data_IF_548971806801
#
_entry.id   IF_548971806801
#
_cell.length_a   1.000
_cell.length_b   1.000
_cell.length_c   1.000
_cell.angle_alpha   90.00
_cell.angle_beta   90.00
_cell.angle_gamma   90.00
#
_symmetry.space_group_name_H-M   'P 1'
#
loop_
_entity.id
_entity.type
_entity.pdbx_description
1 polymer ?
#
# COMPACT_ATOMS: atom_id res chain seq x y z
N UNK A 1 -0.23 -19.05 -52.74
CA UNK A 1 -0.17 -18.09 -51.50
C UNK A 1 0.87 -17.63 -51.20
N UNK A 2 0.44 -16.07 -50.91
CA UNK A 2 1.43 -15.30 -50.23
C UNK A 2 1.11 -15.27 -48.70
N UNK A 3 1.95 -15.29 -47.96
CA UNK A 3 1.84 -14.89 -46.12
C UNK A 3 1.86 -13.19 -46.55
N UNK A 4 1.05 -13.26 -45.44
CA UNK A 4 1.23 -11.60 -45.34
C UNK A 4 2.32 -12.05 -44.16
N UNK A 5 3.26 -11.31 -44.43
CA UNK A 5 4.29 -11.23 -42.99
C UNK A 5 3.45 -9.74 -42.42
N UNK A 6 2.99 -9.97 -41.23
CA UNK A 6 3.08 -9.10 -39.93
C UNK A 6 3.99 -8.36 -39.94
N UNK A 7 4.83 -7.41 -40.71
CA UNK A 7 6.11 -6.79 -39.90
C UNK A 7 5.68 -6.11 -38.74
N UNK A 8 5.54 -6.41 -37.73
CA UNK A 8 5.43 -5.22 -36.34
C UNK A 8 6.25 -4.60 -35.94
N UNK A 9 6.27 -3.66 -36.65
CA UNK A 9 7.65 -2.28 -36.52
C UNK A 9 7.62 -2.02 -35.01
N UNK A 10 7.73 -2.85 -34.06
CA UNK A 10 8.73 -2.95 -32.79
C UNK A 10 10.19 -2.97 -33.35
N UNK A 11 10.74 -1.43 -33.08
CA UNK A 11 12.33 -1.64 -33.42
C UNK A 11 12.58 -1.65 -32.01
N UNK A 12 13.20 -3.31 -31.64
CA UNK A 12 13.68 -3.48 -30.34
C UNK A 12 14.75 -2.40 -30.56
N UNK A 13 15.15 -1.18 -29.18
CA UNK A 13 15.50 -0.58 -28.99
C UNK A 13 16.64 -1.32 -27.49
N UNK A 14 17.84 -1.18 -28.85
CA UNK A 14 19.14 -1.69 -27.91
C UNK A 14 19.09 -0.88 -26.75
N UNK A 15 18.67 -1.40 -25.76
CA UNK A 15 19.49 -0.66 -24.21
C UNK A 15 21.04 -0.71 -24.01
N UNK A 16 21.42 0.05 -24.58
CA UNK A 16 22.68 0.40 -23.92
C UNK A 16 22.82 0.28 -22.19
N UNK A 17 23.17 -0.90 -21.72
CA UNK A 17 23.66 -0.13 -20.02
C UNK A 17 22.71 0.23 -19.43
N UNK A 18 21.15 0.81 -19.34
CA UNK A 18 21.36 1.33 -18.43
C UNK A 18 20.67 0.60 -16.81
N UNK A 19 20.58 0.60 -16.08
CA UNK A 19 20.15 0.00 -14.67
C UNK A 19 18.71 0.28 -15.32
N UNK A 20 17.84 -0.39 -14.90
CA UNK A 20 16.14 0.27 -15.13
C UNK A 20 16.07 1.57 -14.23
N UNK A 21 15.10 2.38 -14.50
CA UNK A 21 15.18 3.17 -13.81
C UNK A 21 14.95 3.42 -12.28
N UNK A 22 15.65 3.64 -10.83
CA UNK A 22 15.24 3.71 -9.84
C UNK A 22 13.57 4.08 -9.83
N UNK A 23 12.87 3.46 -9.47
CA UNK A 23 11.52 3.85 -8.71
C UNK A 23 11.48 5.27 -7.84
N UNK A 24 10.99 6.32 -7.91
CA UNK A 24 11.13 7.19 -7.21
C UNK A 24 10.75 6.90 -5.86
N UNK A 25 11.72 7.00 -4.52
CA UNK A 25 11.50 6.30 -3.67
C UNK A 25 10.32 7.37 -2.85
N UNK A 26 8.87 6.86 -2.28
CA UNK A 26 7.95 7.37 -1.63
C UNK A 26 8.44 7.00 0.12
N UNK A 27 8.70 8.31 0.57
CA UNK A 27 8.99 8.25 1.96
C UNK A 27 7.84 8.45 2.79
N UNK A 28 7.76 7.68 3.95
CA UNK A 28 6.50 7.60 4.64
C UNK A 28 6.63 7.04 6.38
N UNK A 29 6.32 7.81 7.04
CA UNK A 29 6.96 7.93 8.58
C UNK A 29 6.28 6.72 8.94
N UNK A 30 6.59 5.69 9.88
CA UNK A 30 6.63 4.67 10.42
C UNK A 30 6.82 4.55 12.06
N UNK A 31 5.43 3.76 12.66
CA UNK A 31 5.16 4.22 14.48
C UNK A 31 5.25 2.57 14.60
N UNK A 32 5.46 2.64 15.81
CA UNK A 32 6.18 1.26 16.96
C UNK A 32 4.74 0.54 16.37
N UNK A 33 3.66 1.15 16.87
CA UNK A 33 2.58 0.52 17.08
C UNK A 33 1.29 1.21 16.99
N UNK A 34 -0.08 1.24 16.96
CA UNK A 34 -1.10 1.59 17.01
C UNK A 34 -1.04 3.02 18.25
N UNK A 35 -0.32 3.05 19.19
CA UNK A 35 -0.70 3.45 20.09
C UNK A 35 0.39 4.58 19.82
N UNK A 36 1.67 4.51 19.59
CA UNK A 36 3.06 5.43 19.38
C UNK A 36 2.33 6.51 18.40
N UNK A 37 2.92 7.96 19.33
CA UNK A 37 2.58 9.25 18.76
C UNK A 37 3.69 9.74 17.96
N UNK A 38 5.26 9.30 18.19
CA UNK A 38 6.45 9.66 17.55
C UNK A 38 6.49 8.73 16.84
N UNK A 39 7.53 9.04 15.36
CA UNK A 39 7.72 8.29 14.70
C UNK A 39 8.90 7.26 15.00
N UNK A 40 9.22 6.44 14.40
CA UNK A 40 10.51 5.52 14.80
C UNK A 40 11.47 5.92 13.62
N UNK A 41 11.27 6.26 12.29
CA UNK A 41 11.78 7.02 11.32
C UNK A 41 11.15 7.12 10.07
N UNK A 42 11.61 7.14 8.83
CA UNK A 42 11.00 6.77 7.77
C UNK A 42 11.20 5.53 7.10
N UNK A 43 10.46 5.14 6.08
CA UNK A 43 10.59 3.88 5.49
C UNK A 43 10.27 4.60 3.95
N UNK A 44 10.57 3.65 3.25
CA UNK A 44 10.19 4.02 1.90
C UNK A 44 9.02 2.31 1.71
N UNK A 45 7.95 3.34 1.06
CA UNK A 45 6.32 2.92 1.17
C UNK A 45 6.66 1.52 -0.13
N UNK A 46 7.03 1.67 -0.82
CA UNK A 46 7.08 0.27 -1.59
C UNK A 46 7.83 -1.01 -1.15
N UNK A 47 8.85 -0.27 -0.24
CA UNK A 47 9.78 -1.93 0.09
C UNK A 47 8.96 -2.07 1.32
N UNK A 48 8.42 -1.55 2.15
CA UNK A 48 7.05 -1.52 3.42
C UNK A 48 6.28 -2.37 2.95
N UNK A 49 5.63 -1.95 1.54
CA UNK A 49 4.24 -2.94 1.20
C UNK A 49 5.17 -4.63 1.43
N UNK A 50 6.07 -4.81 0.75
CA UNK A 50 7.19 -6.15 0.33
C UNK A 50 7.72 -6.92 1.83
N UNK A 51 7.81 -6.37 2.57
CA UNK A 51 8.41 -6.63 4.21
C UNK A 51 7.81 -7.93 4.43
N UNK A 52 8.14 -9.21 4.74
CA UNK A 52 8.13 -10.34 5.00
C UNK A 52 8.48 -10.33 7.07
N UNK A 53 8.76 -9.05 7.38
CA UNK A 53 9.14 -9.30 9.23
C UNK A 53 8.51 -9.37 9.80
N UNK A 54 7.16 -9.43 9.61
CA UNK A 54 5.77 -9.11 10.02
C UNK A 54 4.77 -10.94 10.02
N UNK A 55 5.35 -11.25 9.51
CA UNK A 55 5.00 -12.37 8.72
C UNK A 55 3.83 -13.35 9.55
N UNK A 56 4.20 -13.65 10.82
CA UNK A 56 4.41 -14.46 11.59
C UNK A 56 2.87 -14.27 12.57
N UNK A 57 3.21 -12.62 12.75
CA UNK A 57 1.97 -11.97 13.81
C UNK A 57 0.95 -12.15 12.48
N UNK A 58 1.06 -11.99 11.17
CA UNK A 58 0.05 -11.81 9.95
C UNK A 58 -0.36 -12.99 10.21
N UNK A 59 -0.23 -14.47 10.24
CA UNK A 59 -0.20 -15.22 10.42
C UNK A 59 -1.25 -15.45 11.40
N UNK A 60 -0.80 -14.96 12.43
CA UNK A 60 -1.25 -15.73 13.88
C UNK A 60 -3.02 -14.54 14.14
N UNK A 61 -2.96 -13.35 13.55
CA UNK A 61 -3.81 -12.72 12.97
C UNK A 61 -4.86 -13.14 12.75
N UNK A 62 -4.68 -14.03 11.16
CA UNK A 62 -5.42 -14.37 10.31
C UNK A 62 -5.78 -16.02 10.79
N UNK A 63 -5.37 -16.37 11.79
CA UNK A 63 -5.20 -17.80 11.87
C UNK A 63 -6.65 -18.15 13.37
N UNK A 64 -6.60 -16.92 14.14
CA UNK A 64 -7.16 -16.93 15.26
C UNK A 64 -8.65 -16.60 14.96
N UNK A 65 -9.45 -17.31 15.86
CA UNK A 65 -11.24 -17.14 15.71
C UNK A 65 -11.31 -15.99 17.05
N UNK A 66 -10.29 -15.72 17.97
CA UNK A 66 -10.58 -15.03 19.59
C UNK A 66 -10.54 -13.44 19.23
N UNK A 67 -11.55 -12.45 18.94
CA UNK A 67 -11.53 -11.42 18.69
C UNK A 67 -10.42 -10.26 19.49
N UNK A 68 -10.43 -10.95 21.07
CA UNK A 68 -9.38 -10.15 21.66
C UNK A 68 -7.66 -10.82 21.71
N UNK A 69 -7.69 -11.28 21.07
CA UNK A 69 -5.99 -12.00 20.69
C UNK A 69 -5.67 -11.03 19.02
N UNK A 70 -7.16 -11.34 17.79
CA UNK A 70 -6.74 -10.11 17.06
C UNK A 70 -6.07 -8.94 17.50
N UNK A 71 -7.38 -8.16 18.02
CA UNK A 71 -6.96 -6.96 18.66
C UNK A 71 -5.78 -6.51 19.30
N UNK A 72 -5.11 -7.42 19.97
CA UNK A 72 -4.14 -7.46 20.60
C UNK A 72 -2.43 -7.22 19.80
N UNK A 73 -2.82 -8.34 18.74
CA UNK A 73 -1.74 -8.68 17.50
C UNK A 73 -1.74 -7.04 16.80
N UNK A 74 -3.32 -6.99 15.88
CA UNK A 74 -3.04 -5.78 15.88
C UNK A 74 -2.38 -4.06 16.36
N UNK A 75 -2.53 -4.39 17.55
CA UNK A 75 -2.51 -2.99 17.98
C UNK A 75 -0.95 -3.25 18.31
N UNK A 76 -0.26 -4.01 18.34
CA UNK A 76 0.97 -3.97 18.77
C UNK A 76 1.93 -4.42 17.09
N UNK A 77 1.44 -4.35 16.27
CA UNK A 77 2.04 -4.43 14.78
C UNK A 77 2.40 -2.93 14.45
N UNK A 78 3.34 -3.00 13.66
CA UNK A 78 3.83 -1.55 13.52
C UNK A 78 2.86 -0.93 11.95
N UNK A 79 2.65 0.67 12.30
CA UNK A 79 2.04 1.26 11.37
C UNK A 79 2.45 2.39 10.39
N UNK A 80 2.57 2.91 9.34
CA UNK A 80 2.82 3.65 8.69
C UNK A 80 1.56 5.03 8.37
N UNK A 81 2.00 5.78 7.85
CA UNK A 81 1.30 7.30 7.64
C UNK A 81 1.63 7.22 5.75
N UNK A 82 0.74 6.39 4.74
CA UNK A 82 0.86 6.55 3.69
C UNK A 82 0.79 8.16 2.83
N UNK A 83 0.19 8.64 3.45
CA UNK A 83 -0.03 10.19 2.90
C UNK A 83 1.21 11.08 3.45
N UNK A 84 2.01 10.94 4.11
CA UNK A 84 3.09 11.84 4.48
C UNK A 84 4.34 11.23 5.50
N UNK A 85 5.39 12.41 5.65
CA UNK A 85 6.16 12.11 6.57
C UNK A 85 5.51 13.11 7.91
N UNK A 86 5.59 12.58 9.23
CA UNK A 86 5.13 13.24 10.35
C UNK A 86 6.45 13.75 10.73
N UNK A 87 6.28 14.10 11.61
CA UNK A 87 6.97 14.29 13.40
C UNK A 87 6.22 14.23 14.47
N UNK A 88 4.83 14.16 14.23
CA UNK A 88 3.94 13.10 15.36
C UNK A 88 3.02 12.82 14.45
N UNK A 89 2.11 12.12 14.97
CA UNK A 89 0.88 11.36 14.66
C UNK A 89 -0.16 11.93 14.84
N UNK A 90 -0.26 13.13 14.10
CA UNK A 90 -1.38 14.70 14.43
C UNK A 90 -1.37 15.28 12.86
N UNK A 91 -2.60 15.80 12.33
CA UNK A 91 -2.97 16.66 11.95
C UNK A 91 -1.42 17.75 11.55
N UNK A 92 -1.21 18.37 12.74
CA UNK A 92 -0.60 19.87 12.86
C UNK A 92 0.92 19.02 12.43
N UNK A 93 1.49 17.87 12.62
CA UNK A 93 2.32 16.78 12.49
C UNK A 93 3.11 16.56 11.03
N UNK A 94 2.55 17.03 10.40
CA UNK A 94 2.44 16.85 8.98
C UNK A 94 4.15 17.84 8.47
N UNK A 95 5.03 17.07 7.82
CA UNK A 95 6.17 17.41 7.29
C UNK A 95 6.25 17.48 5.75
N UNK A 96 5.56 16.66 5.07
CA UNK A 96 5.55 16.38 3.85
C UNK A 96 4.49 15.47 3.19
N UNK A 97 3.90 16.02 2.66
CA UNK A 97 2.93 15.00 2.00
C UNK A 97 3.51 14.03 0.95
N UNK A 98 2.96 13.06 0.16
CA UNK A 98 3.42 12.05 -0.65
C UNK A 98 2.57 12.11 -1.90
N UNK A 99 1.30 12.82 -1.68
CA UNK A 99 0.33 12.70 -2.74
C UNK A 99 -0.41 11.50 -3.14
N UNK A 100 -0.71 10.53 -1.79
CA UNK A 100 -1.73 8.98 -1.76
C UNK A 100 -2.34 10.04 -0.92
N UNK A 101 -3.63 9.28 -0.78
CA UNK A 101 -4.88 9.46 0.01
C UNK A 101 -5.09 8.09 0.19
N UNK A 102 -5.31 7.63 1.66
CA UNK A 102 -5.54 6.02 1.93
C UNK A 102 -7.06 6.14 1.95
N UNK A 103 -8.05 5.71 1.36
CA UNK A 103 -9.10 5.39 1.72
C UNK A 103 -9.23 3.85 2.66
N UNK A 104 -10.27 4.13 3.68
CA UNK A 104 -10.48 2.96 4.22
C UNK A 104 -12.31 2.68 4.23
N UNK A 105 -12.73 1.60 3.76
CA UNK A 105 -13.73 0.99 3.35
C UNK A 105 -14.06 -0.22 4.10
N UNK A 106 -14.86 0.40 5.35
CA UNK A 106 -15.66 -0.51 6.30
C UNK A 106 -16.38 -1.43 5.73
N UNK A 107 -16.26 -2.47 5.55
CA UNK A 107 -17.29 -3.94 5.36
C UNK A 107 -18.89 -3.95 6.44
N UNK A 108 -18.31 -3.86 7.36
CA UNK A 108 -19.06 -3.71 8.67
C UNK A 108 -20.14 -2.40 8.32
N UNK A 109 -19.41 -0.75 7.48
CA UNK A 109 -20.35 -0.15 7.44
C UNK A 109 -20.94 0.28 6.08
N UNK A 110 -20.63 -0.92 5.32
CA UNK A 110 -20.90 -0.57 4.08
C UNK A 110 -21.73 -2.21 3.95
N UNK A 111 -21.79 -2.80 4.65
CA UNK A 111 -22.56 -4.37 4.65
C UNK A 111 -23.80 -4.33 3.58
N UNK A 112 -24.69 -3.30 2.40
CA UNK A 112 -25.11 -3.59 1.15
C UNK A 112 -24.33 -3.36 0.03
N UNK A 113 -22.75 -3.52 0.52
CA UNK A 113 -22.07 -3.92 -1.12
C UNK A 113 -21.52 -5.21 -0.61
N UNK A 114 -21.61 -6.14 -2.09
CA UNK A 114 -20.82 -7.54 -2.29
C UNK A 114 -20.01 -7.40 -1.92
N UNK A 115 -19.12 -8.36 -1.87
CA UNK A 115 -17.52 -9.03 -2.22
C UNK A 115 -17.39 -8.46 -4.15
N UNK A 116 -17.95 -8.22 -5.08
CA UNK A 116 -17.67 -7.21 -6.03
C UNK A 116 -17.20 -5.92 -6.30
N UNK A 117 -18.28 -5.27 -4.65
CA UNK A 117 -17.56 -3.71 -4.63
C UNK A 117 -16.00 -3.94 -4.25
N UNK A 118 -15.56 -4.45 -3.32
CA UNK A 118 -13.79 -5.00 -3.54
C UNK A 118 -13.23 -5.19 -4.40
N UNK A 119 -13.54 -5.66 -5.37
CA UNK A 119 -12.81 -5.72 -6.94
C UNK A 119 -11.99 -4.15 -7.06
N UNK A 120 -10.78 -4.36 -6.86
CA UNK A 120 -9.84 -2.85 -7.13
C UNK A 120 -10.09 -2.73 -8.20
N UNK A 121 -9.97 -2.53 -9.46
CA UNK A 121 -10.77 -2.54 -11.06
C UNK A 121 -11.53 -1.85 -10.84
N UNK A 122 -12.90 -1.98 -10.26
CA UNK A 122 -13.90 -1.37 -10.30
C UNK A 122 -14.28 0.07 -9.49
N UNK A 123 -13.71 -0.42 -7.90
CA UNK A 123 -13.19 0.45 -7.65
C UNK A 123 -12.71 1.86 -7.82
N UNK A 124 -11.81 1.75 -8.64
CA UNK A 124 -10.65 2.70 -8.89
C UNK A 124 -11.39 3.38 -10.43
N UNK A 125 -12.60 2.37 -11.38
CA UNK A 125 -12.62 3.10 -12.03
C UNK A 125 -14.20 4.20 -11.71
N UNK A 126 -14.74 3.65 -10.66
CA UNK A 126 -15.92 4.57 -9.86
C UNK A 126 -15.32 5.52 -8.99
N UNK A 127 -14.06 5.60 -8.45
CA UNK A 127 -13.51 6.68 -8.16
C UNK A 127 -13.32 7.71 -8.41
N UNK A 128 -12.86 7.84 -10.50
CA UNK A 128 -12.34 8.66 -11.02
C UNK A 128 -13.57 9.17 -12.18
N UNK A 129 -14.76 8.12 -12.10
CA UNK A 129 -16.23 8.45 -13.16
C UNK A 129 -17.05 9.43 -12.52
N UNK A 130 -16.60 9.84 -10.89
CA UNK A 130 -17.75 11.08 -10.32
C UNK A 130 -16.93 12.03 -10.21
#
# INVERSE_FOLDING_TARGET
MKENEYDNGYTERQTVGSNPPELPQIRVSVFENYFAQKPLGDVDLIKWCKTAKFKEQVIAFRTTSDEKVRQRIKRNLPCITPSGIFKTRSRDGLVQHTGFICIDIDHKDNGVFGPEWFDKKRLVAKTFDS
#
